data_IF_033040129230
#
_entry.id   IF_033040129230
#
_cell.length_a   1.000
_cell.length_b   1.000
_cell.length_c   1.000
_cell.angle_alpha   90.00
_cell.angle_beta   90.00
_cell.angle_gamma   90.00
#
_symmetry.space_group_name_H-M   'P 1'
#
loop_
_entity.id
_entity.type
_entity.pdbx_description
1 polymer ?
#
# COMPACT_ATOMS: atom_id res chain seq x y z
N UNK A 1 1.50 -37.00 -12.61
CA UNK A 1 0.69 -36.26 -11.77
C UNK A 1 1.54 -35.31 -11.96
N UNK A 2 1.25 -34.17 -11.85
CA UNK A 2 2.09 -32.19 -12.35
C UNK A 2 1.67 -31.74 -11.00
N UNK A 3 2.80 -31.54 -10.83
CA UNK A 3 2.71 -30.61 -9.22
C UNK A 3 2.37 -28.93 -9.16
N UNK A 4 1.31 -28.78 -10.03
CA UNK A 4 0.86 -27.66 -10.44
C UNK A 4 -0.25 -26.99 -9.62
N UNK A 5 -0.95 -27.87 -9.00
CA UNK A 5 -2.15 -27.37 -8.58
C UNK A 5 -2.36 -26.57 -7.02
N UNK A 6 -0.94 -27.05 -6.65
CA UNK A 6 -0.85 -26.90 -4.65
C UNK A 6 -0.77 -24.98 -4.34
N UNK A 7 0.03 -24.49 -5.57
CA UNK A 7 -0.19 -23.13 -5.71
C UNK A 7 -1.06 -22.26 -5.47
N UNK A 8 -2.37 -22.63 -6.12
CA UNK A 8 -3.26 -22.45 -6.39
C UNK A 8 -4.28 -22.40 -5.40
N UNK A 9 -4.11 -24.22 -4.52
CA UNK A 9 -5.20 -23.98 -3.30
C UNK A 9 -4.90 -23.29 -2.19
N UNK A 10 -3.37 -23.34 -1.56
CA UNK A 10 -3.06 -22.42 -0.57
C UNK A 10 -4.43 -20.96 -0.92
N UNK A 11 -3.90 -20.36 -1.26
CA UNK A 11 -4.93 -18.84 -1.54
C UNK A 11 -6.18 -18.89 -1.48
N UNK A 12 -6.79 -19.91 -2.30
CA UNK A 12 -8.42 -20.10 -2.12
C UNK A 12 -9.13 -19.52 -0.35
N UNK A 13 -8.15 -19.61 0.80
CA UNK A 13 -8.31 -19.99 2.09
C UNK A 13 -8.55 -18.75 2.66
N UNK A 14 -8.08 -17.58 1.53
CA UNK A 14 -7.54 -15.80 1.95
C UNK A 14 -9.27 -15.33 1.94
N UNK A 15 -10.26 -14.61 2.89
CA UNK A 15 -11.11 -13.73 2.81
C UNK A 15 -10.69 -12.44 3.09
N UNK A 16 -11.01 -11.70 2.51
CA UNK A 16 -10.78 -10.27 2.64
C UNK A 16 -12.34 -9.50 3.46
N UNK A 17 -12.05 -9.23 4.71
CA UNK A 17 -13.24 -9.71 5.74
C UNK A 17 -13.81 -7.46 5.59
N UNK A 18 -12.78 -6.81 6.02
CA UNK A 18 -12.76 -5.66 5.91
C UNK A 18 -11.64 -4.71 5.71
N UNK A 19 -11.43 -3.29 5.42
CA UNK A 19 -10.60 -2.12 5.13
C UNK A 19 -11.11 -1.02 6.26
N UNK A 20 -10.03 -0.80 6.95
CA UNK A 20 -9.89 0.79 7.39
C UNK A 20 -8.75 1.63 6.94
N UNK A 21 -9.29 2.68 7.32
CA UNK A 21 -8.27 3.91 7.18
C UNK A 21 -7.85 4.35 8.29
N UNK A 22 -7.00 4.33 8.99
CA UNK A 22 -6.33 3.76 10.25
C UNK A 22 -6.17 5.13 10.57
N UNK A 23 -5.01 5.48 9.75
CA UNK A 23 -4.37 7.52 10.04
C UNK A 23 -4.25 7.65 8.74
N UNK A 24 -4.04 9.12 8.85
CA UNK A 24 -3.46 10.03 8.28
C UNK A 24 -2.67 10.92 8.21
N UNK A 25 -1.30 11.46 7.43
CA UNK A 25 -0.84 12.52 7.96
C UNK A 25 -0.10 13.23 6.64
N UNK A 26 -0.53 14.68 6.87
CA UNK A 26 0.04 15.58 5.59
C UNK A 26 0.74 16.61 6.25
N UNK A 27 2.27 16.77 5.64
CA UNK A 27 2.98 17.89 6.02
C UNK A 27 3.20 18.53 4.08
N UNK A 28 3.10 20.29 4.38
CA UNK A 28 3.71 20.83 3.66
C UNK A 28 4.70 21.34 3.58
N UNK A 29 6.08 20.84 3.40
CA UNK A 29 7.14 22.29 3.46
C UNK A 29 7.06 23.32 3.01
N UNK A 30 6.15 24.07 2.31
CA UNK A 30 6.40 25.24 1.55
C UNK A 30 4.59 26.16 1.98
N UNK A 31 4.97 27.28 1.83
CA UNK A 31 3.48 27.96 2.07
C UNK A 31 3.14 28.89 0.86
N UNK A 32 4.26 28.69 0.04
CA UNK A 32 4.28 29.20 -1.55
C UNK A 32 2.99 28.46 -2.56
N UNK A 33 2.83 28.90 -3.27
CA UNK A 33 1.86 28.93 -4.11
C UNK A 33 2.70 27.59 -5.29
N UNK A 34 2.34 26.60 -5.84
CA UNK A 34 2.99 25.34 -6.01
C UNK A 34 2.52 24.89 -7.88
N UNK A 35 3.08 26.02 -8.78
CA UNK A 35 2.41 24.90 -10.16
C UNK A 35 2.67 24.06 -10.36
N UNK A 36 3.41 23.13 -10.22
CA UNK A 36 3.55 21.80 -10.62
C UNK A 36 4.16 21.44 -9.42
N UNK A 37 4.21 19.84 -9.56
CA UNK A 37 5.13 18.50 -8.88
C UNK A 37 5.53 17.78 -10.08
N UNK A 38 6.72 18.00 -10.03
CA UNK A 38 7.74 17.17 -11.03
C UNK A 38 7.88 15.52 -11.00
N UNK A 39 7.30 15.20 -9.32
CA UNK A 39 7.68 13.73 -9.16
C UNK A 39 6.79 13.17 -8.00
N UNK A 40 6.20 12.09 -8.18
CA UNK A 40 5.67 11.31 -6.90
C UNK A 40 6.48 10.45 -6.68
N UNK A 41 7.04 9.68 -5.76
CA UNK A 41 7.63 8.73 -5.60
C UNK A 41 6.57 7.99 -3.80
N UNK A 42 6.67 6.54 -3.81
CA UNK A 42 5.83 6.16 -2.86
C UNK A 42 6.61 4.91 -2.33
N UNK A 43 6.60 4.80 -1.11
CA UNK A 43 7.16 3.74 -0.32
C UNK A 43 6.32 3.19 0.59
N UNK A 44 6.17 2.05 0.94
CA UNK A 44 5.42 0.66 1.21
C UNK A 44 5.72 0.09 2.80
N UNK A 45 5.10 -0.11 3.57
CA UNK A 45 5.29 -0.67 4.41
C UNK A 45 4.35 -1.85 5.61
N UNK A 46 4.61 -2.70 5.18
CA UNK A 46 4.03 -4.11 5.82
C UNK A 46 3.99 -4.36 7.21
N UNK A 47 2.97 -4.07 8.18
CA UNK A 47 2.90 -5.17 9.40
C UNK A 47 1.83 -5.95 9.53
N UNK A 48 2.07 -7.18 9.74
CA UNK A 48 1.25 -8.10 10.07
C UNK A 48 0.99 -8.74 11.28
N UNK A 49 -0.27 -8.99 11.77
CA UNK A 49 -0.65 -9.37 13.43
C UNK A 49 -1.90 -10.66 13.04
N UNK A 50 -1.87 -11.82 13.46
CA UNK A 50 -2.38 -12.65 13.09
C UNK A 50 -2.68 -13.47 14.87
N UNK A 51 -3.80 -13.02 14.51
CA UNK A 51 -4.05 -13.95 16.07
C UNK A 51 -5.63 -15.15 15.47
N UNK A 52 -5.59 -16.06 15.70
CA UNK A 52 -6.56 -17.18 15.46
C UNK A 52 -6.50 -17.45 13.52
N UNK A 53 -7.41 -17.38 13.14
CA UNK A 53 -8.02 -17.18 11.67
C UNK A 53 -8.07 -15.81 11.30
N UNK A 54 -7.77 -14.70 11.87
CA UNK A 54 -7.81 -13.32 11.43
C UNK A 54 -6.80 -12.59 11.24
N UNK A 55 -6.28 -12.55 9.75
CA UNK A 55 -5.36 -11.98 9.67
C UNK A 55 -5.36 -10.09 9.86
N UNK A 56 -4.85 -9.46 10.72
CA UNK A 56 -4.90 -8.08 10.36
C UNK A 56 -3.32 -7.15 9.80
N UNK A 57 -3.62 -6.93 8.49
CA UNK A 57 -2.41 -6.24 7.45
C UNK A 57 -2.64 -4.97 7.56
N UNK A 58 -1.67 -4.14 8.34
CA UNK A 58 -1.28 -2.38 8.58
C UNK A 58 -0.63 -2.72 7.06
N UNK A 59 -0.92 -2.09 6.14
CA UNK A 59 -0.44 -1.42 5.23
C UNK A 59 -0.16 0.40 5.28
N UNK A 60 1.39 0.59 5.28
CA UNK A 60 1.50 2.20 5.37
C UNK A 60 1.70 2.56 4.25
N UNK A 61 1.45 3.70 3.46
CA UNK A 61 1.95 4.47 2.20
C UNK A 61 2.69 5.29 2.40
N UNK A 62 3.57 5.64 2.23
CA UNK A 62 4.92 7.59 2.08
C UNK A 62 4.72 7.21 1.52
N UNK A 63 4.23 9.07 0.44
CA UNK A 63 4.52 9.56 -0.42
C UNK A 63 5.10 11.21 -0.25
N UNK A 64 6.00 10.58 -1.30
CA UNK A 64 6.81 12.07 -1.65
C UNK A 64 6.44 12.64 -2.92
N UNK A 65 6.04 14.42 -2.40
CA UNK A 65 5.29 15.15 -3.80
C UNK A 65 6.94 16.09 -4.31
N UNK A 66 7.67 15.68 -5.17
CA UNK A 66 8.79 16.49 -5.31
C UNK A 66 8.57 17.63 -6.54
N UNK A 67 9.40 19.14 -6.22
CA UNK A 67 8.91 19.82 -7.17
C UNK A 67 10.96 20.30 -7.63
N UNK A 68 10.61 20.86 -8.85
CA UNK A 68 12.19 20.26 -9.69
C UNK A 68 13.65 20.79 -8.46
N UNK A 69 13.38 21.90 -7.35
CA UNK A 69 14.36 21.76 -6.64
C UNK A 69 14.28 21.78 -5.09
N UNK A 70 12.78 21.11 -4.52
CA UNK A 70 12.58 20.76 -3.28
C UNK A 70 11.79 19.98 -3.30
N UNK A 71 11.65 19.17 -2.25
CA UNK A 71 10.15 18.39 -1.67
C UNK A 71 9.38 19.72 -1.41
N UNK A 72 7.52 19.12 -1.91
CA UNK A 72 6.64 20.22 -1.93
C UNK A 72 6.07 19.51 -0.57
N UNK A 73 5.14 18.53 -0.34
CA UNK A 73 4.73 18.02 0.27
C UNK A 73 4.81 16.65 1.03
N UNK A 74 4.94 15.52 2.30
CA UNK A 74 5.15 14.41 2.64
C UNK A 74 3.36 14.26 2.95
N UNK A 75 3.27 12.57 2.74
CA UNK A 75 2.15 12.31 2.61
C UNK A 75 1.94 10.76 3.04
N UNK A 76 1.71 10.73 4.36
CA UNK A 76 0.89 9.25 4.90
C UNK A 76 -0.25 8.92 5.33
N UNK A 77 -0.06 7.49 4.57
CA UNK A 77 -1.88 7.07 4.69
C UNK A 77 -1.52 5.59 5.36
N UNK A 78 -2.13 5.33 6.38
CA UNK A 78 -1.93 3.97 6.86
C UNK A 78 -3.38 3.12 6.51
N UNK A 79 -3.55 1.91 5.61
CA UNK A 79 -4.75 0.97 6.03
C UNK A 79 -4.78 -0.15 6.89
N UNK A 80 -5.83 -1.00 7.05
CA UNK A 80 -5.51 -1.80 7.88
C UNK A 80 -6.83 -2.76 7.42
N UNK A 81 -6.61 -3.82 6.93
CA UNK A 81 -7.28 -4.90 5.90
C UNK A 81 -7.30 -6.26 6.85
N UNK A 82 -8.49 -6.69 6.77
CA UNK A 82 -8.53 -7.74 7.86
C UNK A 82 -8.92 -8.90 7.35
N UNK A 83 -8.22 -9.88 7.00
CA UNK A 83 -8.61 -11.11 6.14
C UNK A 83 -8.93 -12.32 7.05
N UNK A 84 -10.27 -13.49 7.01
CA UNK A 84 -9.75 -14.58 7.04
C UNK A 84 -8.86 -15.34 6.71
N UNK A 85 -8.01 -16.54 7.42
CA UNK A 85 -7.04 -17.30 6.47
C UNK A 85 -7.27 -18.39 7.81
N UNK A 86 -7.34 -19.50 7.48
CA UNK A 86 -6.78 -21.20 7.92
C UNK A 86 -4.78 -21.20 7.57
N UNK A 87 -4.65 -20.44 6.86
CA UNK A 87 -2.94 -20.39 6.53
C UNK A 87 -2.20 -19.52 8.25
N UNK A 88 -1.35 -20.51 8.24
CA UNK A 88 0.02 -19.58 9.11
C UNK A 88 0.62 -18.44 8.50
N UNK A 89 0.47 -17.13 8.85
CA UNK A 89 0.77 -16.32 8.29
C UNK A 89 2.40 -16.17 8.47
N UNK A 90 2.90 -16.26 9.84
CA UNK A 90 4.35 -16.08 10.30
C UNK A 90 4.94 -17.25 9.52
N UNK A 91 4.36 -18.07 9.28
CA UNK A 91 5.47 -19.23 8.47
C UNK A 91 4.80 -18.94 6.96
N UNK A 92 4.01 -18.74 6.46
CA UNK A 92 3.69 -18.23 5.05
C UNK A 92 4.45 -17.09 4.59
N UNK A 93 5.09 -15.62 5.14
CA UNK A 93 5.54 -14.60 5.03
C UNK A 93 7.10 -14.91 4.94
N UNK A 94 7.65 -16.00 5.50
CA UNK A 94 8.89 -16.52 5.12
C UNK A 94 9.40 -16.95 3.74
N UNK A 95 8.46 -17.09 3.16
CA UNK A 95 8.50 -17.29 1.74
C UNK A 95 8.07 -16.26 1.03
N UNK A 96 9.61 -15.53 0.93
CA UNK A 96 9.22 -14.47 -0.40
C UNK A 96 8.58 -14.21 -1.56
N UNK A 97 8.63 -15.45 -2.36
CA UNK A 97 7.53 -15.57 -3.61
C UNK A 97 6.27 -15.66 -3.27
N UNK A 98 5.39 -16.12 -2.08
CA UNK A 98 4.02 -16.26 -1.38
C UNK A 98 3.99 -15.71 -1.29
N UNK A 99 4.48 -14.69 -0.08
CA UNK A 99 4.22 -12.77 0.14
C UNK A 99 4.46 -11.83 -0.81
N UNK A 100 5.12 -11.71 -2.04
CA UNK A 100 5.12 -10.79 -2.73
C UNK A 100 3.71 -11.35 -3.79
N UNK A 101 3.38 -12.64 -4.13
CA UNK A 101 2.49 -12.73 -4.60
C UNK A 101 1.04 -12.44 -4.04
N UNK A 102 0.86 -12.74 -2.51
CA UNK A 102 -0.15 -12.05 -2.35
C UNK A 102 -0.02 -10.32 -1.64
N UNK A 103 0.94 -10.24 -1.48
CA UNK A 103 0.96 -8.47 -1.13
C UNK A 103 0.41 -7.71 -2.77
N UNK A 104 0.77 -8.58 -3.86
CA UNK A 104 0.28 -8.03 -5.25
C UNK A 104 -1.06 -8.22 -6.09
N UNK A 105 -1.55 -9.00 -5.34
CA UNK A 105 -2.37 -9.55 -5.63
C UNK A 105 -4.11 -9.01 -4.75
N UNK A 106 -3.62 -9.54 -3.05
CA UNK A 106 -4.88 -9.17 -2.45
C UNK A 106 -4.66 -7.86 -1.37
N UNK A 107 -3.48 -6.98 -1.53
CA UNK A 107 -3.20 -5.72 -1.36
C UNK A 107 -3.04 -4.49 -2.09
N UNK A 108 -2.15 -4.75 -2.23
CA UNK A 108 -2.18 -3.52 -3.77
C UNK A 108 -2.98 -3.34 -4.97
N UNK A 109 -3.73 -4.35 -5.15
CA UNK A 109 -4.95 -4.83 -6.26
C UNK A 109 -5.92 -3.65 -5.21
N UNK A 110 -5.76 -4.25 -3.70
CA UNK A 110 -7.49 -3.90 -3.49
C UNK A 110 -7.39 -2.32 -2.82
N UNK A 111 -6.03 -2.01 -2.45
CA UNK A 111 -5.70 -0.48 -1.40
C UNK A 111 -5.32 0.07 -2.40
N UNK A 112 -5.19 0.34 -3.90
CA UNK A 112 -4.47 1.56 -4.94
C UNK A 112 -5.75 2.13 -4.87
N UNK A 113 -7.13 1.73 -5.84
CA UNK A 113 -7.87 2.53 -5.98
C UNK A 113 -8.13 3.42 -4.79
N UNK A 114 -7.90 3.43 -3.28
CA UNK A 114 -8.29 4.15 -2.24
C UNK A 114 -7.24 4.87 -2.16
N UNK A 115 -6.44 4.70 -1.98
CA UNK A 115 -4.72 5.47 -2.61
C UNK A 115 -5.07 6.98 -2.75
N UNK A 116 -5.46 6.82 -4.51
CA UNK A 116 -5.45 7.53 -5.44
C UNK A 116 -6.62 8.32 -4.95
N UNK A 117 -7.86 8.03 -4.58
CA UNK A 117 -8.96 8.74 -3.65
C UNK A 117 -8.51 9.64 -2.64
N UNK A 118 -8.04 9.47 -1.45
CA UNK A 118 -7.22 9.98 -0.35
C UNK A 118 -5.83 11.21 -1.15
N UNK A 119 -5.16 10.70 -1.78
CA UNK A 119 -4.50 11.26 -2.83
C UNK A 119 -5.03 12.51 -2.99
N UNK A 120 -5.71 12.16 -4.12
CA UNK A 120 -6.60 13.33 -4.90
C UNK A 120 -7.31 14.36 -3.72
N UNK A 121 -7.91 13.70 -2.72
CA UNK A 121 -8.15 14.34 -1.70
C UNK A 121 -7.41 15.62 -1.15
N UNK A 122 -6.60 14.78 -0.50
CA UNK A 122 -5.40 15.70 0.31
C UNK A 122 -4.49 16.73 -0.82
N UNK A 123 -4.60 16.58 -2.45
CA UNK A 123 -3.86 17.82 -3.09
C UNK A 123 -5.12 18.88 -3.24
N UNK A 124 -6.29 18.16 -3.07
CA UNK A 124 -7.48 19.20 -3.40
C UNK A 124 -7.31 19.99 -2.05
N UNK A 125 -7.35 19.31 -0.88
CA UNK A 125 -7.33 19.94 0.31
C UNK A 125 -6.35 20.80 0.82
N UNK A 126 -4.95 21.08 0.27
CA UNK A 126 -4.24 21.76 0.30
C UNK A 126 -3.54 22.44 -0.93
N UNK A 127 -4.61 22.60 -1.72
CA UNK A 127 -4.83 23.10 -2.67
C UNK A 127 -3.02 23.40 -4.27
N UNK A 128 -3.03 21.95 -3.88
CA UNK A 128 -1.84 21.67 -4.30
C UNK A 128 -2.24 21.16 -5.83
N UNK A 129 -1.42 21.58 -7.11
CA UNK A 129 -1.45 21.23 -8.65
C UNK A 129 -2.09 19.57 -8.47
N UNK A 130 -3.36 18.93 -8.67
CA UNK A 130 -3.82 17.77 -8.89
C UNK A 130 -3.09 16.36 -9.97
N UNK A 131 -2.51 15.49 -9.30
CA UNK A 131 -1.72 14.35 -9.96
C UNK A 131 -2.76 13.58 -10.20
N UNK A 132 -2.78 12.48 -10.57
CA UNK A 132 -3.45 11.52 -11.30
C UNK A 132 -2.83 10.11 -11.40
N UNK A 133 -2.49 9.51 -9.35
CA UNK A 133 -1.63 8.01 -10.53
C UNK A 133 -2.68 6.95 -11.22
N UNK A 134 -1.67 5.99 -11.87
CA UNK A 134 -2.22 5.44 -12.89
C UNK A 134 -2.91 4.54 -12.33
N UNK A 135 -3.61 3.72 -13.26
CA UNK A 135 -4.66 2.69 -13.06
C UNK A 135 -4.72 1.70 -12.52
N UNK A 136 -3.23 0.93 -12.28
CA UNK A 136 -3.32 0.08 -11.92
C UNK A 136 -1.53 0.62 -11.22
N UNK A 137 -1.04 -0.20 -10.61
CA UNK A 137 0.79 -0.42 -9.83
C UNK A 137 1.13 -1.26 -11.07
N UNK A 138 1.39 -1.78 -12.28
CA UNK A 138 1.96 -1.62 -13.01
C UNK A 138 3.39 -2.42 -12.93
N UNK A 139 4.26 -2.69 -13.62
CA UNK A 139 5.64 -3.21 -13.02
C UNK A 139 6.35 -1.93 -12.89
N UNK A 140 5.65 -0.67 -12.27
CA UNK A 140 6.11 0.45 -11.58
C UNK A 140 6.97 -0.31 -10.24
N UNK A 141 8.49 -0.24 -10.42
CA UNK A 141 9.30 -0.33 -9.29
C UNK A 141 8.74 0.83 -7.85
N UNK A 142 7.89 -0.16 -7.62
CA UNK A 142 7.55 0.22 -6.03
C UNK A 142 8.36 -0.20 -4.87
N UNK A 143 9.37 0.74 -4.58
CA UNK A 143 10.39 -0.24 -3.62
C UNK A 143 9.67 -0.46 -1.83
N UNK A 144 9.33 -1.89 -1.91
CA UNK A 144 9.22 -2.48 -0.61
C UNK A 144 10.68 -2.08 0.14
N UNK A 145 10.23 -1.48 1.50
CA UNK A 145 11.26 -1.59 2.08
C UNK A 145 10.81 -2.17 3.20
N UNK A 146 11.99 -4.33 3.46
CA UNK A 146 11.56 -4.55 4.31
C UNK A 146 11.72 -3.94 5.93
N UNK A 147 10.95 -3.55 6.58
CA UNK A 147 11.05 -2.89 8.13
C UNK A 147 11.57 -4.18 8.90
N UNK A 148 12.91 -4.78 9.17
CA UNK A 148 12.98 -5.34 10.13
C UNK A 148 12.75 -4.77 11.64
N UNK A 149 11.37 -4.51 12.26
CA UNK A 149 12.04 -4.59 13.34
C UNK A 149 12.69 -5.81 14.66
#
# INVERSE_FOLDING_TARGET
MKKTDKKISLLKDIILKDIFLESVFFERTSKEVVEKISEISIERGYVYEQKNRDLNLIVTYRIFLEGEKKRIAYYVVTFREIFETGIDFGSFSKNKRAENYFLKNFVDGVLWPYLRIYLNEILMKAALPNIVLPLSTGNHQINSQDNKL
#
